data_IF_788550758529
#
_entry.id   IF_788550758529
#
_cell.length_a   1.000
_cell.length_b   1.000
_cell.length_c   1.000
_cell.angle_alpha   90.00
_cell.angle_beta   90.00
_cell.angle_gamma   90.00
#
_symmetry.space_group_name_H-M   'P 1'
#
loop_
_entity.id
_entity.type
_entity.pdbx_description
1 polymer ?
#
# COMPACT_ATOMS: atom_id res chain seq x y z
N UNK A 1 23.79 -19.75 16.32
CA UNK A 1 21.82 -19.75 16.13
C UNK A 1 21.66 -20.53 15.25
N UNK A 2 20.83 -21.88 15.03
CA UNK A 2 20.68 -22.82 14.10
C UNK A 2 19.44 -21.70 13.21
N UNK A 3 19.50 -21.80 12.25
CA UNK A 3 18.43 -21.26 11.17
C UNK A 3 16.62 -21.21 11.66
N UNK A 4 16.50 -22.75 12.11
CA UNK A 4 15.37 -22.70 12.97
C UNK A 4 15.03 -21.81 14.12
N UNK A 5 15.87 -21.71 15.48
CA UNK A 5 16.11 -21.21 16.15
C UNK A 5 15.23 -19.33 15.99
N UNK A 6 16.37 -18.72 15.25
CA UNK A 6 16.37 -17.75 14.25
C UNK A 6 14.72 -17.63 13.80
N UNK A 7 14.55 -18.78 12.64
CA UNK A 7 12.95 -18.28 12.09
C UNK A 7 11.93 -18.55 13.37
N UNK A 8 11.96 -19.02 14.38
CA UNK A 8 11.17 -19.48 15.65
C UNK A 8 10.65 -18.29 16.33
N UNK A 9 12.30 -17.42 16.54
CA UNK A 9 12.09 -16.58 17.41
C UNK A 9 11.37 -15.54 16.78
N UNK A 10 11.72 -15.41 15.34
CA UNK A 10 11.03 -14.26 14.37
C UNK A 10 9.76 -14.26 14.82
N UNK A 11 9.13 -15.63 14.30
CA UNK A 11 7.73 -15.84 13.83
C UNK A 11 6.97 -15.35 15.36
N UNK A 12 7.54 -16.09 16.33
CA UNK A 12 7.21 -15.46 17.97
C UNK A 12 7.49 -14.01 17.87
N UNK A 13 8.26 -13.14 17.95
CA UNK A 13 8.07 -11.83 17.56
C UNK A 13 7.33 -10.83 16.55
N UNK A 14 6.63 -11.94 15.55
CA UNK A 14 5.43 -11.14 14.87
C UNK A 14 4.51 -11.27 16.04
N UNK A 15 4.22 -11.88 16.82
CA UNK A 15 2.83 -11.67 17.46
C UNK A 15 2.70 -11.10 18.11
N UNK A 16 3.45 -10.13 18.86
CA UNK A 16 3.25 -8.57 19.16
C UNK A 16 3.22 -7.41 18.58
N UNK A 17 4.07 -7.71 17.74
CA UNK A 17 3.87 -6.82 16.49
C UNK A 17 2.95 -6.44 16.21
N UNK A 18 2.24 -7.20 15.58
CA UNK A 18 0.64 -7.50 15.03
C UNK A 18 -0.17 -7.02 15.83
N UNK A 19 -0.43 -7.32 17.50
CA UNK A 19 -0.98 -6.97 18.36
C UNK A 19 -0.98 -5.94 18.18
N UNK A 20 0.07 -5.01 18.49
CA UNK A 20 0.75 -3.73 18.32
C UNK A 20 -0.08 -2.63 17.25
N UNK A 21 0.35 -3.34 16.18
CA UNK A 21 -0.48 -2.69 15.15
C UNK A 21 -2.29 -2.44 15.17
N UNK A 22 -2.57 -3.71 15.11
CA UNK A 22 -4.29 -3.61 15.34
C UNK A 22 -4.69 -2.95 16.19
N UNK A 23 -4.21 -3.18 17.69
CA UNK A 23 -4.19 -1.81 18.57
C UNK A 23 -4.29 -0.30 18.15
N UNK A 24 -3.20 -0.01 17.58
CA UNK A 24 -2.88 1.35 16.68
C UNK A 24 -4.23 1.29 15.92
N UNK A 25 -4.40 0.40 14.80
CA UNK A 25 -5.42 0.94 13.43
C UNK A 25 -6.23 0.86 13.99
N UNK A 26 -6.69 0.00 15.24
CA UNK A 26 -7.85 0.45 15.95
C UNK A 26 -8.32 1.29 16.77
N UNK A 27 -7.49 1.65 17.60
CA UNK A 27 -7.33 2.93 17.83
C UNK A 27 -7.97 4.33 16.62
N UNK A 28 -6.71 4.56 15.94
CA UNK A 28 -6.87 5.45 15.05
C UNK A 28 -8.31 5.81 14.30
N UNK A 29 -8.50 4.33 13.97
CA UNK A 29 -10.18 4.14 13.37
C UNK A 29 -11.03 4.60 14.11
N UNK A 30 -11.11 4.97 15.04
CA UNK A 30 -12.28 5.28 16.67
C UNK A 30 -11.90 6.67 16.85
N UNK A 31 -10.89 7.31 16.44
CA UNK A 31 -10.47 8.63 16.36
C UNK A 31 -10.86 9.34 15.83
N UNK A 32 -10.65 8.84 14.31
CA UNK A 32 -11.43 9.46 13.06
C UNK A 32 -12.54 10.12 13.61
N UNK A 33 -13.37 11.28 13.11
CA UNK A 33 -14.87 11.72 13.54
C UNK A 33 -15.71 11.17 12.51
N UNK A 34 -15.85 9.88 11.99
CA UNK A 34 -16.21 9.81 11.42
C UNK A 34 -17.52 8.34 11.73
N UNK A 35 -19.09 8.46 12.12
CA UNK A 35 -19.54 7.52 12.52
C UNK A 35 -19.48 5.83 11.07
N UNK A 36 -19.05 4.72 11.78
CA UNK A 36 -18.77 4.17 11.04
C UNK A 36 -20.40 3.51 10.35
N UNK A 37 -21.23 3.55 11.13
CA UNK A 37 -22.55 3.29 11.01
C UNK A 37 -23.27 4.15 9.91
N UNK A 38 -23.22 5.53 10.12
CA UNK A 38 -23.54 6.46 9.00
C UNK A 38 -22.65 6.07 7.94
N UNK A 39 -21.47 5.75 7.79
CA UNK A 39 -20.87 5.42 6.78
C UNK A 39 -21.30 4.66 5.86
N UNK A 40 -21.50 3.46 6.56
CA UNK A 40 -22.18 2.15 5.88
C UNK A 40 -23.82 2.33 5.20
N UNK A 41 -24.30 3.32 6.09
CA UNK A 41 -25.92 3.52 5.86
C UNK A 41 -25.98 4.47 4.37
N UNK A 42 -24.87 5.01 4.17
CA UNK A 42 -24.67 5.71 2.86
C UNK A 42 -25.27 7.22 2.97
N UNK A 43 -24.86 7.82 4.32
CA UNK A 43 -24.25 9.20 5.26
C UNK A 43 -25.62 9.40 5.78
N UNK A 44 -25.36 10.86 6.42
CA UNK A 44 -26.26 11.83 6.83
C UNK A 44 -27.60 11.64 6.58
N UNK A 45 -28.02 10.97 5.47
CA UNK A 45 -29.02 10.62 4.90
C UNK A 45 -30.39 9.29 5.33
N UNK A 46 -29.68 8.45 5.75
CA UNK A 46 -29.88 7.40 6.28
C UNK A 46 -31.11 7.42 7.40
N UNK A 47 -32.14 6.56 7.18
CA UNK A 47 -33.20 6.51 8.36
C UNK A 47 -32.49 5.94 9.61
N UNK A 48 -32.73 7.04 10.61
CA UNK A 48 -32.51 6.53 11.87
C UNK A 48 -32.28 4.85 11.86
N UNK A 49 -33.79 4.53 12.00
CA UNK A 49 -33.83 2.43 12.38
C UNK A 49 -32.70 1.93 11.45
N UNK A 50 -32.13 2.26 10.40
CA UNK A 50 -31.03 1.51 9.14
C UNK A 50 -29.70 1.75 10.05
N UNK A 51 -29.36 2.82 10.94
CA UNK A 51 -28.54 3.53 11.37
C UNK A 51 -27.95 2.60 12.95
N UNK A 52 -29.49 2.37 13.62
CA UNK A 52 -29.46 1.91 14.67
C UNK A 52 -29.23 -0.07 14.90
N UNK A 53 -29.20 -0.45 13.63
CA UNK A 53 -29.76 -1.90 13.00
C UNK A 53 -28.34 -2.06 12.38
N UNK A 54 -27.39 -1.20 11.21
CA UNK A 54 -26.15 -1.53 11.28
C UNK A 54 -25.37 -1.38 12.51
N UNK A 55 -24.88 -0.26 13.68
CA UNK A 55 -24.59 0.03 14.58
C UNK A 55 -24.52 -1.36 15.61
N UNK A 56 -25.70 -2.12 15.59
CA UNK A 56 -25.52 -3.53 16.08
C UNK A 56 -25.32 -4.71 15.77
N UNK A 57 -25.43 -4.52 14.53
CA UNK A 57 -24.56 -5.62 13.17
C UNK A 57 -23.50 -5.27 13.36
N UNK A 58 -22.39 -4.36 13.59
CA UNK A 58 -21.01 -3.97 13.66
C UNK A 58 -20.57 -4.13 15.07
N UNK A 59 -21.56 -4.20 16.16
CA UNK A 59 -21.61 -4.41 16.94
C UNK A 59 -20.34 -2.99 18.15
N UNK A 60 -20.87 -1.82 16.88
CA UNK A 60 -20.59 -0.43 17.75
C UNK A 60 -21.16 0.16 18.99
N UNK A 61 -21.93 -1.02 19.03
CA UNK A 61 -23.23 -0.31 20.47
C UNK A 61 -22.24 -0.83 21.70
N UNK A 62 -21.12 -1.97 21.93
CA UNK A 62 -20.45 -2.55 22.89
C UNK A 62 -19.47 -1.67 23.10
N UNK A 63 -18.99 -2.11 24.77
CA UNK A 63 -17.74 -1.24 25.38
C UNK A 63 -16.44 -1.48 24.06
N UNK A 64 -15.43 -0.65 24.17
CA UNK A 64 -14.31 -0.67 23.12
C UNK A 64 -13.55 -2.14 23.38
N UNK A 65 -13.42 -2.43 24.34
CA UNK A 65 -12.55 -4.01 24.67
C UNK A 65 -13.27 -5.24 23.90
N UNK A 66 -14.58 -4.92 24.00
CA UNK A 66 -15.72 -6.04 23.23
C UNK A 66 -15.69 -5.42 22.07
N UNK A 67 -15.60 -5.03 21.21
CA UNK A 67 -15.29 -4.42 20.06
C UNK A 67 -14.29 -4.32 19.14
N UNK A 68 -12.89 -4.42 20.00
CA UNK A 68 -11.27 -4.83 19.53
C UNK A 68 -11.39 -6.41 19.68
N UNK A 69 -11.80 -7.08 20.79
CA UNK A 69 -12.26 -8.71 20.63
C UNK A 69 -12.96 -8.98 19.43
N UNK A 70 -14.19 -8.46 18.77
CA UNK A 70 -14.72 -8.95 17.06
C UNK A 70 -13.79 -8.76 16.06
N UNK A 71 -12.91 -7.51 16.38
CA UNK A 71 -11.86 -7.14 15.63
C UNK A 71 -11.17 -8.10 15.32
N UNK A 72 -10.11 -8.34 16.30
CA UNK A 72 -9.53 -9.66 16.02
C UNK A 72 -9.64 -10.98 15.39
N UNK A 73 -11.08 -11.39 16.23
CA UNK A 73 -11.80 -13.09 15.92
C UNK A 73 -12.27 -12.70 14.22
N UNK A 74 -12.46 -11.46 13.83
CA UNK A 74 -12.62 -11.46 12.40
C UNK A 74 -11.07 -11.45 11.64
N UNK A 75 -10.28 -10.71 12.04
CA UNK A 75 -9.01 -10.75 11.33
C UNK A 75 -8.33 -12.74 11.52
N UNK A 76 -8.30 -12.96 12.34
CA UNK A 76 -7.89 -14.41 12.79
C UNK A 76 -8.35 -15.01 12.04
N UNK A 77 -10.02 -15.30 11.61
CA UNK A 77 -10.71 -16.16 10.21
C UNK A 77 -10.12 -15.31 8.91
N UNK A 78 -9.48 -14.29 8.34
CA UNK A 78 -9.26 -13.91 7.41
C UNK A 78 -10.31 -12.59 7.02
N UNK A 79 -11.54 -12.34 8.03
CA UNK A 79 -12.54 -11.75 7.91
C UNK A 79 -12.13 -9.90 7.94
N UNK A 80 -11.82 -9.38 6.67
CA UNK A 80 -11.41 -8.06 6.79
C UNK A 80 -12.06 -7.22 6.90
N UNK A 81 -14.11 -7.73 7.05
CA UNK A 81 -14.93 -7.03 6.29
C UNK A 81 -14.98 -6.35 5.27
N UNK A 82 -15.98 -5.47 5.07
CA UNK A 82 -16.05 -4.33 4.26
C UNK A 82 -15.62 -3.43 4.29
N UNK A 83 -15.53 -2.34 3.02
CA UNK A 83 -15.08 -0.99 2.96
C UNK A 83 -16.46 -0.31 3.13
N UNK A 84 -16.00 1.21 3.89
CA UNK A 84 -17.40 1.91 4.67
C UNK A 84 -17.14 2.84 3.06
N UNK A 85 -16.15 2.88 2.13
CA UNK A 85 -16.12 4.05 1.28
C UNK A 85 -17.05 3.51 0.10
N UNK A 86 -16.36 1.60 -0.17
CA UNK A 86 -16.67 1.32 -1.56
C UNK A 86 -18.15 0.27 -1.43
N UNK A 87 -18.38 -0.33 0.24
CA UNK A 87 -19.15 -1.08 0.41
C UNK A 87 -19.22 -2.47 -0.63
N UNK A 88 -17.95 -2.92 -0.23
CA UNK A 88 -17.78 -4.20 -0.84
C UNK A 88 -16.59 -4.56 -0.14
N UNK A 89 -16.22 -5.99 0.04
CA UNK A 89 -15.47 -7.13 0.50
C UNK A 89 -13.85 -5.96 0.56
N UNK A 90 -13.20 -6.21 1.76
CA UNK A 90 -12.14 -4.96 2.04
C UNK A 90 -11.13 -6.23 1.00
N UNK A 91 -10.94 -7.44 0.98
CA UNK A 91 -10.00 -8.37 0.63
C UNK A 91 -10.40 -8.08 -1.29
N UNK A 92 -11.72 -7.79 -1.61
CA UNK A 92 -11.52 -7.74 -3.25
C UNK A 92 -11.00 -5.75 -3.50
N UNK A 93 -11.46 -5.52 -2.35
CA UNK A 93 -10.58 -3.93 -3.12
C UNK A 93 -8.97 -3.97 -3.33
N UNK A 94 -8.31 -4.78 -2.11
CA UNK A 94 -6.84 -5.45 -2.06
C UNK A 94 -6.99 -6.30 -3.33
N UNK A 95 -7.14 -6.95 -3.56
CA UNK A 95 -6.97 -7.47 -5.36
C UNK A 95 -7.10 -6.72 -5.89
N UNK A 96 -7.65 -5.65 -6.14
CA UNK A 96 -7.89 -4.84 -7.69
C UNK A 96 -6.35 -4.13 -7.49
N UNK A 97 -6.01 -3.22 -6.43
CA UNK A 97 -4.93 -2.87 -6.81
C UNK A 97 -3.32 -3.22 -5.91
N UNK A 98 -3.69 -4.56 -5.66
CA UNK A 98 -2.31 -5.44 -5.35
C UNK A 98 -1.53 -5.43 -7.05
N UNK A 99 -2.12 -5.79 -7.86
CA UNK A 99 -0.88 -6.37 -9.27
C UNK A 99 -0.52 -5.07 -9.41
N UNK A 100 -1.22 -3.78 -9.20
CA UNK A 100 -0.40 -2.63 -10.14
C UNK A 100 0.73 -2.20 -8.99
N UNK A 101 0.41 -2.29 -7.14
CA UNK A 101 1.54 -2.14 -6.64
C UNK A 101 2.75 -3.28 -6.59
N UNK A 102 2.00 -3.97 -6.87
CA UNK A 102 3.56 -5.48 -6.85
C UNK A 102 4.49 -5.35 -8.32
N UNK A 103 3.80 -4.71 -9.30
CA UNK A 103 4.53 -4.68 -10.25
C UNK A 103 5.48 -3.22 -10.15
N UNK A 104 4.81 -2.08 -9.76
CA UNK A 104 5.22 -1.20 -9.75
C UNK A 104 6.76 -1.38 -8.70
N UNK A 105 6.29 -2.22 -7.57
CA UNK A 105 7.63 -2.30 -6.91
C UNK A 105 8.78 -3.24 -6.90
N UNK A 106 8.44 -4.26 -7.63
CA UNK A 106 9.52 -4.89 -8.81
C UNK A 106 10.10 -4.02 -9.47
N UNK A 107 9.89 -3.63 -10.50
CA UNK A 107 10.24 -2.58 -11.51
C UNK A 107 11.24 -1.58 -10.92
N UNK A 108 10.70 -0.98 -9.44
CA UNK A 108 11.27 -0.03 -8.60
C UNK A 108 13.17 -1.10 -7.59
N UNK A 109 12.70 -2.32 -6.99
CA UNK A 109 13.82 -2.87 -6.39
C UNK A 109 14.56 -3.60 -7.95
N UNK A 110 14.25 -3.53 -8.90
CA UNK A 110 14.80 -4.24 -10.34
C UNK A 110 16.08 -2.98 -10.82
N UNK A 111 15.60 -1.87 -10.70
CA UNK A 111 16.16 -0.55 -10.67
C UNK A 111 17.06 -0.02 -9.56
N UNK A 112 16.63 -0.21 -8.55
CA UNK A 112 17.42 0.63 -7.17
C UNK A 112 17.97 -0.26 -6.47
N UNK A 113 17.70 -1.52 -6.61
CA UNK A 113 18.73 -2.28 -5.85
C UNK A 113 20.49 -2.37 -6.75
N UNK A 114 20.37 -2.66 -7.63
CA UNK A 114 21.60 -2.76 -8.15
C UNK A 114 22.41 -1.07 -8.17
N UNK A 115 21.53 -0.27 -8.42
CA UNK A 115 22.12 1.13 -8.73
C UNK A 115 22.30 1.26 -7.39
N UNK A 116 21.71 1.04 -6.09
CA UNK A 116 22.01 1.56 -4.61
C UNK A 116 23.29 0.68 -4.05
N UNK A 117 23.61 -0.33 -4.66
CA UNK A 117 24.52 -1.39 -4.24
C UNK A 117 25.89 -0.93 -4.46
N UNK A 118 26.05 -0.77 -6.04
CA UNK A 118 26.77 -0.34 -6.88
C UNK A 118 27.66 0.71 -7.07
N UNK A 119 26.48 1.75 -6.22
CA UNK A 119 26.98 3.45 -6.23
C UNK A 119 27.48 3.38 -4.66
N UNK A 120 26.80 2.14 -3.76
CA UNK A 120 27.91 2.35 -2.43
C UNK A 120 28.94 2.10 -2.59
N UNK A 121 29.07 0.82 -3.60
CA UNK A 121 30.28 0.22 -3.61
C UNK A 121 31.57 0.97 -4.21
N UNK A 122 31.11 1.81 -5.33
CA UNK A 122 31.85 2.49 -5.71
C UNK A 122 32.55 3.88 -4.58
N UNK A 123 31.36 4.33 -3.89
CA UNK A 123 31.55 5.51 -3.13
C UNK A 123 32.69 4.84 -2.01
N UNK A 124 32.42 3.44 -1.03
CA UNK A 124 33.18 2.92 0.01
C UNK A 124 34.63 3.00 -1.30
N UNK A 125 35.23 2.45 -2.26
CA UNK A 125 35.99 1.76 -2.62
C UNK A 125 36.74 3.35 -3.21
N UNK A 126 36.26 4.65 -3.61
CA UNK A 126 36.73 5.69 -4.08
C UNK A 126 36.60 7.15 -3.35
N UNK A 127 36.88 6.63 -1.76
CA UNK A 127 36.66 7.37 -0.93
C UNK A 127 37.77 8.48 -1.22
N UNK A 128 36.27 9.95 -0.39
CA UNK A 128 37.02 11.12 -0.53
C UNK A 128 37.57 11.68 -2.59
N UNK A 129 37.17 11.04 -3.26
CA UNK A 129 37.25 11.33 -4.66
C UNK A 129 36.01 12.07 -5.27
N UNK A 130 36.04 13.05 -5.98
CA UNK A 130 34.88 13.21 -7.10
C UNK A 130 33.63 12.29 -7.06
N UNK A 131 33.79 11.41 -7.37
CA UNK A 131 33.13 10.24 -7.84
C UNK A 131 32.28 9.95 -6.32
N UNK A 132 32.87 9.68 -5.35
CA UNK A 132 32.30 9.77 -3.67
C UNK A 132 31.22 10.09 -3.44
N UNK A 133 31.86 12.02 -3.88
CA UNK A 133 31.53 13.11 -3.45
C UNK A 133 29.95 13.51 -4.12
N UNK A 134 29.96 12.96 -5.35
CA UNK A 134 28.78 13.15 -6.40
C UNK A 134 27.73 11.85 -6.00
N UNK A 135 28.03 10.65 -5.47
CA UNK A 135 27.06 9.67 -5.48
C UNK A 135 26.56 10.14 -3.90
N UNK A 136 27.46 10.56 -2.79
CA UNK A 136 26.79 11.16 -1.48
C UNK A 136 26.12 12.05 -1.58
N UNK A 137 26.50 13.15 -2.60
CA UNK A 137 25.54 14.31 -2.90
C UNK A 137 24.18 13.83 -3.37
N UNK A 138 23.85 13.03 -4.32
CA UNK A 138 23.34 12.22 -4.74
C UNK A 138 22.41 11.95 -3.67
N UNK A 139 22.62 10.62 -3.49
CA UNK A 139 22.33 9.99 -1.98
C UNK A 139 21.34 10.88 -1.27
N UNK A 140 22.36 12.20 -0.63
CA UNK A 140 21.89 12.84 0.46
C UNK A 140 20.49 13.85 -0.03
N UNK A 141 20.49 14.71 -1.59
CA UNK A 141 19.34 14.99 -2.31
C UNK A 141 18.32 14.27 -2.33
N UNK A 142 18.24 12.91 -2.51
CA UNK A 142 17.59 11.84 -3.02
C UNK A 142 16.25 11.92 -1.15
N UNK A 143 17.56 11.67 -0.33
CA UNK A 143 17.25 11.84 1.03
C UNK A 143 16.57 12.71 1.54
N UNK A 144 16.50 13.79 1.81
CA UNK A 144 16.01 14.95 1.99
C UNK A 144 14.80 15.71 1.32
N UNK A 145 14.43 15.17 -0.12
CA UNK A 145 13.72 15.86 -0.25
C UNK A 145 12.22 15.27 -0.38
N UNK A 146 11.13 15.79 -0.01
CA UNK A 146 10.16 15.03 0.08
C UNK A 146 9.40 14.31 -0.83
N UNK A 147 9.38 12.72 -0.73
CA UNK A 147 8.98 11.88 -1.72
C UNK A 147 7.52 12.24 -2.28
N UNK A 148 6.14 12.92 -1.48
CA UNK A 148 5.58 13.44 -2.99
C UNK A 148 5.51 14.78 -3.55
N UNK A 149 6.93 15.74 -3.00
CA UNK A 149 7.47 16.49 -3.90
C UNK A 149 8.18 16.02 -5.03
N UNK A 150 8.94 15.16 -5.08
CA UNK A 150 9.67 14.69 -6.09
C UNK A 150 8.96 13.98 -7.01
N UNK A 151 7.61 13.25 -6.66
CA UNK A 151 6.93 12.49 -7.61
C UNK A 151 6.36 13.27 -8.41
N UNK A 152 5.64 14.74 -7.85
CA UNK A 152 4.88 15.81 -8.51
C UNK A 152 6.17 16.09 -9.59
N UNK A 153 6.99 16.50 -8.86
CA UNK A 153 8.13 16.92 -10.21
C UNK A 153 8.53 16.21 -10.73
N UNK A 154 8.61 15.00 -10.72
CA UNK A 154 8.83 13.78 -12.08
C UNK A 154 7.25 13.76 -13.00
N UNK A 155 6.34 14.15 -12.17
CA UNK A 155 5.21 13.66 -13.20
C UNK A 155 5.13 15.00 -14.38
N UNK A 156 5.54 16.43 -13.32
CA UNK A 156 5.54 17.40 -14.50
C UNK A 156 6.13 17.03 -15.44
N UNK A 157 7.72 17.07 -15.09
CA UNK A 157 8.75 16.48 -16.08
C UNK A 157 8.26 16.04 -17.12
N UNK A 158 7.91 14.59 -16.66
CA UNK A 158 8.01 13.28 -17.69
C UNK A 158 6.56 12.86 -17.84
N UNK A 159 5.93 13.12 -17.46
CA UNK A 159 4.25 13.26 -17.99
C UNK A 159 3.35 14.48 -18.88
N UNK A 160 4.15 15.73 -18.03
CA UNK A 160 3.35 17.04 -18.53
C UNK A 160 4.27 17.59 -20.02
N UNK A 161 5.63 17.89 -19.36
CA UNK A 161 6.69 18.56 -20.19
C UNK A 161 7.43 17.80 -21.61
N UNK A 162 7.65 16.55 -21.03
CA UNK A 162 8.10 15.41 -21.57
C UNK A 162 7.45 14.25 -21.53
N UNK A 163 6.29 14.31 -22.77
CA UNK A 163 5.37 12.91 -22.14
C UNK A 163 5.96 11.58 -23.06
N UNK A 164 6.59 11.32 -21.55
CA UNK A 164 7.14 9.71 -22.01
C UNK A 164 6.21 8.80 -21.28
N UNK A 165 5.74 9.44 -20.01
CA UNK A 165 5.00 8.18 -19.09
C UNK A 165 3.27 9.24 -19.30
N UNK A 166 2.37 8.74 -19.11
CA UNK A 166 0.45 8.81 -18.71
C UNK A 166 0.60 9.56 -17.44
N UNK A 167 -0.17 10.32 -17.56
CA UNK A 167 -0.48 11.74 -16.62
C UNK A 167 -1.16 10.92 -15.19
N UNK A 168 -1.83 10.04 -15.43
CA UNK A 168 -2.74 8.72 -14.61
C UNK A 168 -2.71 7.62 -15.26
N UNK A 169 -3.18 7.05 -14.36
CA UNK A 169 -2.76 5.51 -14.66
C UNK A 169 -2.11 4.47 -14.73
N UNK A 170 -2.52 3.51 -15.29
CA UNK A 170 -1.18 2.51 -15.89
C UNK A 170 -1.06 2.60 -17.48
N UNK A 171 -2.16 3.37 -18.06
CA UNK A 171 -1.77 3.15 -19.79
C UNK A 171 -2.23 4.49 -20.12
N UNK A 172 -1.91 4.83 -21.26
CA UNK A 172 -2.49 6.23 -21.97
C UNK A 172 -3.92 6.15 -22.47
N UNK A 173 -4.37 7.40 -22.33
CA UNK A 173 -5.89 7.69 -22.27
C UNK A 173 -5.92 7.02 -24.28
N UNK A 174 -7.12 5.94 -23.97
CA UNK A 174 -7.79 5.51 -25.76
C UNK A 174 -6.95 4.08 -25.90
N UNK A 175 -6.08 4.15 -24.80
CA UNK A 175 -5.36 2.46 -24.66
C UNK A 175 -5.92 1.62 -23.43
N UNK A 176 -6.62 0.76 -24.55
CA UNK A 176 -7.00 -0.72 -24.09
C UNK A 176 -6.57 -1.18 -22.91
N UNK A 177 -7.03 -2.25 -21.85
CA UNK A 177 -6.09 -2.88 -21.08
C UNK A 177 -6.13 -4.54 -21.55
N UNK A 178 -4.88 -5.04 -21.63
CA UNK A 178 -4.69 -6.40 -21.92
C UNK A 178 -6.08 -7.21 -21.10
N UNK A 179 -6.15 -8.82 -22.19
CA UNK A 179 -7.13 -9.57 -21.14
C UNK A 179 -7.01 -9.59 -20.20
N UNK A 180 -7.41 -9.35 -18.64
CA UNK A 180 -6.72 -9.37 -17.81
C UNK A 180 -7.11 -11.33 -16.67
N UNK A 181 -5.68 -11.79 -16.71
CA UNK A 181 -5.83 -13.04 -15.65
C UNK A 181 -4.88 -12.50 -14.44
N UNK A 182 -4.73 -12.12 -14.45
CA UNK A 182 -3.72 -11.72 -13.17
C UNK A 182 -3.35 -9.91 -12.89
N UNK A 183 -4.31 -9.32 -13.53
CA UNK A 183 -4.56 -8.20 -12.76
C UNK A 183 -2.69 -7.09 -13.25
N UNK A 184 -1.54 -8.06 -13.72
CA UNK A 184 -0.26 -7.31 -14.02
C UNK A 184 0.10 -7.20 -15.61
N UNK A 185 -0.36 -5.64 -15.84
CA UNK A 185 -0.56 -5.73 -17.35
C UNK A 185 0.97 -6.20 -17.86
N UNK A 186 1.88 -5.90 -17.79
CA UNK A 186 3.53 -6.66 -18.42
C UNK A 186 3.24 -8.20 -18.30
N UNK A 187 2.53 -8.49 -17.45
CA UNK A 187 2.63 -10.76 -17.78
C UNK A 187 1.42 -10.25 -18.33
N UNK A 188 0.40 -9.81 -18.72
CA UNK A 188 -1.34 -10.14 -18.75
C UNK A 188 -0.91 -9.65 -20.88
N UNK A 189 0.18 -8.51 -20.76
CA UNK A 189 0.24 -8.29 -22.20
C UNK A 189 1.33 -8.97 -23.06
N UNK A 190 2.19 -9.87 -22.02
CA UNK A 190 3.31 -11.11 -22.50
C UNK A 190 2.35 -12.40 -22.83
N UNK A 191 1.04 -12.64 -22.21
CA UNK A 191 0.87 -13.91 -22.11
C UNK A 191 -0.70 -13.59 -23.49
N UNK A 192 -1.31 -13.17 -23.55
CA UNK A 192 -1.96 -12.34 -24.57
C UNK A 192 -1.21 -11.89 -25.96
N UNK A 193 -0.34 -11.34 -26.00
CA UNK A 193 0.49 -11.15 -27.35
C UNK A 193 -0.01 -9.48 -27.60
N UNK A 194 -0.49 -8.91 -26.81
CA UNK A 194 -1.45 -7.51 -26.81
C UNK A 194 -0.12 -6.85 -26.44
N UNK A 195 1.00 -6.44 -27.15
CA UNK A 195 2.12 -5.47 -26.21
C UNK A 195 1.59 -4.41 -26.78
N UNK A 196 0.77 -3.90 -25.19
CA UNK A 196 0.22 -2.67 -24.93
C UNK A 196 1.61 -1.83 -24.27
#
# INVERSE_FOLDING_TARGET
>A
MKTWEYIVRRLLLLIPVLLGVTVITFVVSHVIPADPAMAFAGGPKAQPETIARIRAELHLDKPLIIQYFYYLNDLIHFNLGKSYLENRPVTECISQYFPATFELTIFAMLITVPLGIVGGIISAIKRDKPIDHVTRFIAIVGYSLPIFWLALMLQYLFAYQLPVFPLEGRLPIGVSSPPSFTGLYVLDSLLSGDLV
#
